data_IF_888790741087
#
_entry.id   IF_888790741087
#
_cell.length_a   1.000
_cell.length_b   1.000
_cell.length_c   1.000
_cell.angle_alpha   90.00
_cell.angle_beta   90.00
_cell.angle_gamma   90.00
#
_symmetry.space_group_name_H-M   'P 1'
#
loop_
_entity.id
_entity.type
_entity.pdbx_description
1 polymer ?
#
# COMPACT_ATOMS: atom_id res chain seq x y z
N UNK A 1 20.65 35.84 26.89
CA UNK A 1 20.13 34.72 26.47
C UNK A 1 20.30 34.93 25.25
N UNK A 2 20.63 32.90 24.53
CA UNK A 2 20.94 32.83 22.85
C UNK A 2 19.98 31.96 22.32
N UNK A 3 19.77 32.45 21.51
CA UNK A 3 18.69 31.47 20.53
C UNK A 3 19.16 30.07 19.74
N UNK A 4 18.64 29.10 20.19
CA UNK A 4 19.27 28.04 19.64
C UNK A 4 17.94 27.07 18.59
N UNK A 5 18.43 26.49 17.46
CA UNK A 5 17.81 25.69 16.88
C UNK A 5 16.68 24.57 17.79
N UNK A 6 15.09 24.34 17.62
CA UNK A 6 14.36 23.19 18.05
C UNK A 6 15.29 21.76 18.02
N UNK A 7 15.47 21.03 19.12
CA UNK A 7 16.49 19.72 19.23
C UNK A 7 15.84 18.60 18.02
N UNK A 8 14.73 18.26 17.80
CA UNK A 8 13.98 17.76 17.20
C UNK A 8 14.63 18.24 14.96
N UNK A 9 14.35 19.32 15.09
CA UNK A 9 14.78 20.24 13.53
C UNK A 9 16.35 20.13 13.87
N UNK A 10 16.64 20.40 14.46
CA UNK A 10 18.41 20.39 14.64
C UNK A 10 19.17 19.32 14.20
N UNK A 11 18.64 17.58 14.30
CA UNK A 11 18.79 16.86 14.04
C UNK A 11 18.25 16.51 13.07
N UNK A 12 17.20 16.04 12.59
CA UNK A 12 16.09 15.33 11.92
C UNK A 12 16.36 16.48 10.25
N UNK A 13 16.29 17.60 10.58
CA UNK A 13 16.08 18.65 9.11
C UNK A 13 17.54 18.24 8.36
N UNK A 14 18.86 18.32 9.14
CA UNK A 14 19.97 18.00 8.13
C UNK A 14 20.19 16.40 7.39
N UNK A 15 19.54 15.31 8.74
CA UNK A 15 19.47 14.42 7.98
C UNK A 15 18.31 13.86 6.94
N UNK A 16 17.31 14.69 6.84
CA UNK A 16 16.72 14.55 5.66
C UNK A 16 17.21 15.36 4.26
N UNK A 17 17.79 16.12 4.27
CA UNK A 17 18.49 16.80 3.44
C UNK A 17 19.77 16.26 2.83
N UNK A 18 20.27 15.27 3.46
CA UNK A 18 21.38 14.42 3.00
C UNK A 18 21.05 13.25 2.80
N UNK A 19 19.30 12.75 2.77
CA UNK A 19 18.73 11.70 2.26
C UNK A 19 18.18 11.88 0.63
N UNK A 20 17.67 13.22 0.80
CA UNK A 20 17.36 13.81 -0.44
C UNK A 20 18.50 13.89 -1.19
N UNK A 21 19.77 14.51 -1.06
CA UNK A 21 20.79 14.54 -2.16
C UNK A 21 21.27 13.29 -2.37
N UNK A 22 20.90 12.26 -1.60
CA UNK A 22 21.66 10.48 -1.92
C UNK A 22 20.52 10.23 -3.03
N UNK A 23 19.08 10.29 -2.73
CA UNK A 23 17.92 9.89 -4.08
C UNK A 23 18.86 10.61 -4.62
N UNK A 24 18.57 12.21 -5.14
CA UNK A 24 19.36 12.57 -6.08
C UNK A 24 20.78 11.62 -6.73
N UNK A 25 21.52 12.09 -5.91
CA UNK A 25 22.61 11.09 -6.74
C UNK A 25 22.52 10.26 -7.21
N UNK A 26 22.11 9.48 -6.94
CA UNK A 26 20.96 7.93 -7.38
C UNK A 26 20.56 8.24 -8.66
N UNK A 27 19.29 9.23 -8.81
CA UNK A 27 18.73 9.24 -10.30
C UNK A 27 19.67 9.89 -11.11
N UNK A 28 20.68 10.59 -11.05
CA UNK A 28 21.68 11.43 -12.07
C UNK A 28 22.63 10.60 -12.08
N UNK A 29 22.94 9.34 -11.39
CA UNK A 29 23.46 8.04 -11.80
C UNK A 29 23.29 7.02 -12.96
N UNK A 30 22.01 7.54 -13.42
CA UNK A 30 21.68 6.49 -14.21
C UNK A 30 21.40 7.17 -15.78
N UNK A 31 22.58 8.00 -15.93
CA UNK A 31 22.99 8.38 -17.72
C UNK A 31 23.73 7.12 -18.50
N UNK A 32 23.28 6.78 -19.13
CA UNK A 32 24.23 6.30 -20.55
C UNK A 32 23.87 5.09 -20.26
N UNK A 33 22.57 4.34 -19.73
CA UNK A 33 22.09 3.33 -19.40
C UNK A 33 22.10 1.91 -20.29
N UNK A 34 22.45 0.96 -19.77
CA UNK A 34 21.96 -0.07 -21.14
C UNK A 34 20.68 -0.37 -21.49
N UNK A 35 19.63 -0.36 -20.32
CA UNK A 35 17.86 -0.19 -20.30
C UNK A 35 17.86 1.10 -20.42
N UNK A 36 16.31 0.67 -21.48
CA UNK A 36 15.38 1.72 -21.81
C UNK A 36 14.02 1.60 -21.67
N UNK A 37 13.35 2.79 -21.87
CA UNK A 37 11.73 2.63 -21.48
C UNK A 37 11.09 2.62 -22.68
N UNK A 38 10.19 2.19 -23.51
CA UNK A 38 9.11 2.02 -24.12
C UNK A 38 7.85 2.21 -23.73
N UNK A 39 7.20 3.43 -24.36
CA UNK A 39 5.14 3.29 -23.76
C UNK A 39 4.58 1.99 -24.34
N UNK A 40 3.72 2.40 -23.30
CA UNK A 40 2.68 0.98 -23.67
C UNK A 40 1.87 1.85 -24.74
N UNK A 41 1.82 1.56 -25.76
CA UNK A 41 0.83 2.55 -26.90
C UNK A 41 -0.79 2.27 -25.83
N UNK A 42 -1.30 3.81 -25.87
CA UNK A 42 -3.02 3.39 -25.49
C UNK A 42 -3.47 3.21 -26.73
N UNK A 43 -4.07 2.21 -26.93
CA UNK A 43 -4.87 1.49 -28.16
C UNK A 43 -6.18 2.37 -27.77
N UNK A 44 -6.32 3.08 -28.43
CA UNK A 44 -7.91 4.29 -28.66
C UNK A 44 -8.61 3.61 -29.45
N UNK A 45 -9.21 2.72 -29.46
CA UNK A 45 -10.30 2.12 -30.32
C UNK A 45 -10.85 3.47 -31.12
N UNK A 46 -10.31 4.44 -31.77
CA UNK A 46 -11.54 4.86 -32.84
C UNK A 46 -10.21 5.65 -33.80
N UNK A 47 -10.41 4.96 -34.90
CA UNK A 47 -10.55 5.68 -35.95
C UNK A 47 -9.85 4.80 -37.33
N UNK A 48 -10.68 4.41 -38.28
CA UNK A 48 -10.61 3.88 -39.37
C UNK A 48 -8.78 4.88 -40.38
N UNK A 49 -8.14 4.52 -40.54
CA UNK A 49 -7.41 4.56 -41.05
C UNK A 49 -6.38 4.03 -41.28
N UNK A 50 -5.76 3.28 -42.84
CA UNK A 50 -5.06 2.24 -42.92
C UNK A 50 -3.57 2.83 -42.94
N UNK A 51 -2.40 2.03 -42.22
CA UNK A 51 -1.58 1.98 -42.19
C UNK A 51 -1.17 0.89 -41.11
N UNK A 52 -0.96 -0.48 -41.23
CA UNK A 52 -1.15 -1.55 -40.25
C UNK A 52 0.59 -1.31 -40.17
N UNK A 53 1.24 -0.40 -39.50
CA UNK A 53 2.87 -1.08 -38.92
C UNK A 53 2.63 -2.42 -38.01
N UNK A 54 3.04 -3.55 -38.15
CA UNK A 54 3.49 -4.36 -37.57
C UNK A 54 3.57 -4.39 -36.11
N UNK A 55 3.32 -3.86 -35.38
CA UNK A 55 3.66 -4.09 -33.42
C UNK A 55 3.58 -5.30 -33.56
N UNK A 56 5.15 -5.77 -33.37
CA UNK A 56 5.26 -7.16 -33.27
C UNK A 56 4.86 -8.54 -31.95
N UNK A 57 4.50 -9.01 -32.55
CA UNK A 57 3.87 -10.10 -32.12
C UNK A 57 4.73 -10.87 -31.06
N UNK A 58 5.81 -10.04 -29.90
CA UNK A 58 6.56 -11.12 -29.72
C UNK A 58 5.45 -11.38 -28.02
N UNK A 59 5.79 -12.30 -27.61
CA UNK A 59 5.35 -13.05 -26.23
C UNK A 59 5.78 -12.73 -25.05
N UNK A 60 5.85 -10.89 -24.97
CA UNK A 60 5.91 -10.37 -23.65
C UNK A 60 4.77 -10.09 -22.58
N UNK A 61 4.49 -11.27 -21.77
CA UNK A 61 3.62 -11.05 -21.04
C UNK A 61 4.19 -10.21 -20.19
N UNK A 62 3.76 -8.65 -19.59
CA UNK A 62 3.80 -8.16 -18.34
C UNK A 62 3.80 -8.69 -17.42
N UNK A 63 4.66 -8.29 -15.87
CA UNK A 63 4.77 -9.15 -14.88
C UNK A 63 3.14 -8.95 -14.32
N UNK A 64 3.06 -9.37 -13.25
CA UNK A 64 1.69 -8.92 -12.34
C UNK A 64 1.23 -7.51 -11.96
N UNK A 65 2.47 -7.28 -11.43
CA UNK A 65 3.13 -6.13 -10.71
C UNK A 65 3.14 -4.83 -11.86
N UNK A 66 3.27 -5.14 -12.92
CA UNK A 66 3.67 -4.61 -14.45
C UNK A 66 2.21 -4.12 -14.92
N UNK A 67 1.15 -5.06 -14.71
CA UNK A 67 0.22 -4.82 -15.51
C UNK A 67 -0.95 -4.07 -14.80
N UNK A 68 -1.01 -4.14 -13.61
CA UNK A 68 -1.30 -3.15 -12.50
C UNK A 68 -1.47 -2.23 -12.38
N UNK A 69 -0.17 -1.39 -13.36
CA UNK A 69 0.52 -0.11 -13.28
C UNK A 69 0.38 0.32 -14.64
N UNK A 70 -0.54 -0.10 -15.19
CA UNK A 70 -0.76 0.50 -16.66
C UNK A 70 -0.41 1.48 -17.54
N UNK A 71 -0.56 2.70 -16.69
CA UNK A 71 -0.21 4.21 -17.07
C UNK A 71 1.62 4.49 -16.90
N UNK A 72 2.31 3.06 -16.82
CA UNK A 72 4.12 3.37 -16.53
C UNK A 72 4.60 2.73 -18.10
N UNK A 73 5.76 3.30 -18.34
CA UNK A 73 6.04 2.77 -19.88
C UNK A 73 6.98 1.38 -18.87
N UNK A 74 6.73 0.68 -20.28
CA UNK A 74 7.27 -0.68 -19.76
C UNK A 74 9.11 -0.67 -19.74
N UNK A 75 9.87 -1.11 -19.08
CA UNK A 75 11.73 -1.34 -18.57
C UNK A 75 11.95 -2.65 -20.05
N UNK A 76 13.40 -1.87 -20.57
CA UNK A 76 13.80 -2.87 -21.31
C UNK A 76 14.94 -3.12 -21.37
N UNK A 77 15.60 -4.29 -21.59
CA UNK A 77 17.29 -4.63 -21.53
C UNK A 77 17.82 -4.89 -22.90
N UNK A 78 19.00 -5.00 -22.98
CA UNK A 78 19.60 -5.77 -24.01
C UNK A 78 19.24 -7.29 -23.96
N UNK A 79 18.98 -8.29 -25.61
CA UNK A 79 18.38 -9.13 -25.42
C UNK A 79 18.85 -10.39 -24.60
N UNK A 80 20.71 -10.43 -24.35
CA UNK A 80 21.55 -11.14 -23.66
C UNK A 80 21.52 -11.02 -21.87
N UNK A 81 20.55 -9.76 -21.71
CA UNK A 81 20.34 -9.14 -20.50
C UNK A 81 20.97 -7.94 -20.20
N UNK A 82 21.36 -7.06 -18.80
CA UNK A 82 22.66 -6.49 -18.92
C UNK A 82 23.89 -7.30 -18.59
N UNK A 83 24.79 -6.20 -18.60
CA UNK A 83 26.19 -6.60 -18.42
C UNK A 83 26.27 -6.66 -16.54
N UNK A 84 27.03 -7.79 -15.96
CA UNK A 84 27.38 -7.87 -15.29
C UNK A 84 27.69 -6.82 -13.97
N UNK A 85 28.45 -5.49 -14.73
CA UNK A 85 28.93 -4.65 -13.99
C UNK A 85 27.76 -3.55 -13.62
N UNK A 86 26.60 -3.30 -15.11
CA UNK A 86 25.73 -2.76 -14.67
C UNK A 86 24.30 -3.27 -13.59
N UNK A 87 24.39 -4.37 -13.69
CA UNK A 87 23.56 -5.02 -12.43
C UNK A 87 23.93 -5.08 -11.30
N UNK A 88 25.25 -5.28 -11.49
CA UNK A 88 25.66 -4.85 -9.92
C UNK A 88 25.74 -3.76 -9.55
N UNK A 89 25.87 -2.46 -10.31
CA UNK A 89 25.75 -1.16 -10.25
C UNK A 89 23.64 -0.78 -9.34
N UNK A 90 23.21 -1.48 -10.28
CA UNK A 90 21.69 -1.40 -10.00
C UNK A 90 21.03 -2.18 -8.84
N UNK A 91 21.84 -2.97 -8.06
CA UNK A 91 21.40 -3.71 -6.65
C UNK A 91 22.26 -3.10 -6.02
N UNK A 92 23.04 -2.59 -5.57
CA UNK A 92 23.95 -0.99 -4.99
C UNK A 92 22.93 0.21 -4.97
N UNK A 93 22.40 0.35 -5.78
CA UNK A 93 21.49 1.86 -6.04
C UNK A 93 20.44 1.17 -5.50
N UNK A 94 20.15 0.23 -5.60
CA UNK A 94 18.37 -0.72 -4.74
C UNK A 94 18.74 -0.77 -3.19
N UNK A 95 19.63 -1.30 -2.82
CA UNK A 95 20.16 -1.71 -1.36
C UNK A 95 20.26 -0.03 -0.47
N UNK A 96 21.45 0.88 -1.47
CA UNK A 96 21.28 2.24 -0.93
C UNK A 96 19.94 2.80 -0.41
N UNK A 97 19.26 2.23 -1.90
CA UNK A 97 17.63 3.37 -1.69
C UNK A 97 16.71 3.06 -0.62
N UNK A 98 16.94 1.56 -0.23
CA UNK A 98 16.29 0.82 0.70
C UNK A 98 16.67 1.39 2.27
N UNK A 99 17.78 1.52 2.08
CA UNK A 99 18.35 1.79 3.65
C UNK A 99 17.86 3.80 3.39
N UNK A 100 17.77 4.68 2.33
CA UNK A 100 17.07 5.28 2.55
C UNK A 100 15.53 5.76 2.95
N UNK A 101 14.63 4.50 2.15
CA UNK A 101 13.68 4.25 2.52
C UNK A 101 13.46 4.25 4.55
N UNK A 102 14.07 2.98 4.74
CA UNK A 102 14.23 2.99 6.19
C UNK A 102 14.43 3.86 6.65
N UNK A 103 15.60 4.85 6.94
CA UNK A 103 15.99 6.18 7.33
C UNK A 103 14.89 7.19 7.71
N UNK A 104 14.06 7.46 6.42
CA UNK A 104 13.03 8.19 6.07
C UNK A 104 11.92 7.70 7.35
N UNK A 105 11.37 6.28 6.96
CA UNK A 105 10.49 6.15 7.43
C UNK A 105 11.04 5.62 9.41
N UNK A 106 12.17 5.91 9.47
CA UNK A 106 12.07 5.97 11.01
C UNK A 106 11.74 7.37 11.69
N UNK A 107 12.42 8.27 10.75
CA UNK A 107 12.08 9.86 11.00
C UNK A 107 10.89 10.32 10.86
N UNK A 108 10.18 9.88 10.03
CA UNK A 108 8.20 10.43 9.63
C UNK A 108 7.93 9.37 11.35
N UNK A 109 8.17 8.05 11.47
CA UNK A 109 7.03 7.61 12.44
C UNK A 109 7.75 8.39 14.28
N UNK A 110 8.73 8.75 13.95
CA UNK A 110 9.68 9.80 15.86
C UNK A 110 8.70 10.93 15.31
N UNK A 111 8.79 11.65 14.16
CA UNK A 111 8.04 12.57 13.87
C UNK A 111 6.37 12.46 14.77
N UNK A 112 5.69 11.66 14.38
CA UNK A 112 4.09 11.26 14.52
C UNK A 112 3.94 10.77 16.16
N UNK A 113 5.19 10.11 16.12
CA UNK A 113 4.92 9.65 17.80
C UNK A 113 5.26 10.85 18.74
N UNK A 114 5.70 12.15 18.17
CA UNK A 114 6.05 13.17 19.12
C UNK A 114 4.71 14.53 18.77
N UNK A 115 4.22 13.94 17.92
CA UNK A 115 3.06 15.00 17.89
C UNK A 115 1.66 14.69 18.63
N UNK A 116 1.14 15.92 19.14
CA UNK A 116 0.18 15.68 19.76
C UNK A 116 -1.28 15.31 19.58
N UNK A 117 -2.04 14.65 20.73
CA UNK A 117 -3.01 14.08 19.98
C UNK A 117 -4.26 14.79 20.15
N UNK A 118 -4.92 14.67 19.05
CA UNK A 118 -6.24 15.26 18.92
C UNK A 118 -7.39 15.26 19.98
N UNK A 119 -8.19 16.29 20.55
CA UNK A 119 -9.04 16.09 21.35
C UNK A 119 -10.31 15.50 20.66
N UNK A 120 -10.37 15.96 19.11
CA UNK A 120 -11.15 15.25 18.48
C UNK A 120 -11.40 13.32 18.43
N UNK A 121 -10.20 13.15 18.42
CA UNK A 121 -9.98 11.67 18.26
C UNK A 121 -10.60 11.07 19.36
N UNK A 122 -10.10 11.77 21.11
CA UNK A 122 -10.43 11.32 21.92
C UNK A 122 -12.13 11.39 21.96
N UNK A 123 -12.75 12.17 21.76
CA UNK A 123 -14.41 11.44 21.75
C UNK A 123 -14.74 11.22 20.62
N UNK A 124 -14.24 11.09 19.80
CA UNK A 124 -15.02 9.90 18.69
C UNK A 124 -15.07 8.06 19.36
N UNK A 125 -14.24 7.47 20.40
CA UNK A 125 -13.64 6.55 20.28
C UNK A 125 -14.73 5.66 21.29
N UNK A 126 -15.28 4.66 20.64
CA UNK A 126 -15.76 3.27 21.40
C UNK A 126 -15.06 2.56 21.32
N UNK A 127 -15.04 1.45 22.80
CA UNK A 127 -14.26 0.91 23.55
C UNK A 127 -14.24 -0.33 22.42
N UNK A 128 -13.16 -1.03 21.82
CA UNK A 128 -12.91 -2.61 21.27
C UNK A 128 -12.97 -3.48 22.42
N UNK A 129 -13.88 -4.17 22.82
CA UNK A 129 -14.50 -4.83 24.16
C UNK A 129 -13.28 -6.16 23.39
N UNK A 130 -13.60 -6.66 22.18
CA UNK A 130 -13.08 -7.98 21.57
C UNK A 130 -11.71 -7.72 22.52
N UNK A 131 -10.68 -6.80 22.17
CA UNK A 131 -9.32 -6.52 21.96
C UNK A 131 -9.12 -6.63 23.43
N UNK A 132 -9.51 -5.42 24.11
CA UNK A 132 -9.57 -5.75 25.65
C UNK A 132 -9.23 -7.11 26.46
N UNK A 133 -10.25 -7.61 26.16
CA UNK A 133 -10.80 -9.40 26.36
C UNK A 133 -9.21 -10.06 26.38
N UNK A 134 -8.47 -10.17 24.97
CA UNK A 134 -7.56 -10.53 24.99
C UNK A 134 -6.10 -10.37 25.11
N UNK A 135 -6.19 -8.70 25.36
CA UNK A 135 -5.03 -7.81 25.78
C UNK A 135 -4.66 -8.21 27.44
N UNK A 136 -5.79 -8.08 28.09
CA UNK A 136 -6.26 -8.50 29.62
C UNK A 136 -5.97 -10.06 29.98
N UNK A 137 -6.19 -10.59 28.65
CA UNK A 137 -5.85 -11.81 29.71
C UNK A 137 -4.45 -12.18 30.40
N UNK A 138 -4.51 -13.14 31.52
CA UNK A 138 -3.58 -13.33 32.24
C UNK A 138 -2.49 -13.91 31.75
N UNK A 139 -2.34 -14.72 30.27
CA UNK A 139 -1.24 -15.21 29.71
C UNK A 139 -1.63 -14.50 28.43
N UNK A 140 -0.60 -13.56 28.31
CA UNK A 140 -0.70 -12.73 26.56
C UNK A 140 0.48 -13.04 26.17
N UNK A 141 0.35 -13.53 24.81
CA UNK A 141 1.26 -13.47 23.79
C UNK A 141 0.90 -13.23 22.50
N UNK A 142 1.47 -11.86 21.91
CA UNK A 142 0.95 -11.11 20.52
C UNK A 142 0.75 -11.89 19.56
N UNK A 143 2.27 -12.55 19.43
CA UNK A 143 2.38 -13.74 18.20
C UNK A 143 1.16 -14.34 17.93
N UNK A 144 0.61 -14.91 19.24
CA UNK A 144 -0.51 -16.16 18.82
C UNK A 144 -1.91 -15.56 19.02
N UNK A 145 -1.49 -14.26 19.46
CA UNK A 145 -3.20 -13.28 19.00
C UNK A 145 -3.08 -12.57 17.57
N UNK A 146 -1.85 -12.57 17.54
CA UNK A 146 -2.27 -12.26 15.69
C UNK A 146 -2.78 -13.30 14.93
N UNK A 147 -2.31 -14.55 15.52
CA UNK A 147 -2.48 -15.36 14.59
C UNK A 147 -3.58 -16.49 14.62
N UNK A 148 -4.66 -16.08 15.60
CA UNK A 148 -6.21 -16.04 15.94
C UNK A 148 -7.07 -14.62 14.92
N UNK A 149 -6.47 -13.82 14.68
CA UNK A 149 -6.95 -12.76 13.80
C UNK A 149 -7.23 -12.54 12.71
N UNK A 150 -8.35 -12.01 11.97
CA UNK A 150 -8.51 -12.22 10.65
C UNK A 150 -7.65 -11.17 9.93
N UNK A 151 -5.89 -11.19 9.17
CA UNK A 151 -5.85 -10.17 9.02
C UNK A 151 -5.45 -10.30 7.12
N UNK A 152 -6.34 -11.27 6.64
CA UNK A 152 -6.50 -11.27 5.54
C UNK A 152 -6.52 -10.33 4.45
N UNK A 153 -7.31 -9.10 4.90
CA UNK A 153 -7.09 -7.69 3.71
C UNK A 153 -6.53 -6.55 4.44
N UNK A 154 -6.08 -5.53 3.75
CA UNK A 154 -5.31 -4.87 4.24
C UNK A 154 -6.74 -3.92 4.68
N UNK A 155 -7.18 -3.83 4.71
CA UNK A 155 -8.81 -3.08 5.05
C UNK A 155 -8.92 -3.99 6.62
N UNK A 156 -8.83 -4.65 7.00
CA UNK A 156 -9.34 -5.17 8.28
C UNK A 156 -7.81 -5.51 9.30
N UNK A 157 -6.76 -5.88 8.45
CA UNK A 157 -5.85 -5.23 9.47
C UNK A 157 -5.13 -3.69 9.53
N UNK A 158 -6.06 -2.83 9.07
CA UNK A 158 -5.84 -1.39 9.40
C UNK A 158 -6.64 -1.53 10.68
N UNK A 159 -7.91 -1.81 10.09
CA UNK A 159 -9.35 -1.29 11.60
C UNK A 159 -8.35 -2.39 12.74
N UNK A 160 -8.34 -3.32 12.50
CA UNK A 160 -7.44 -4.15 13.74
C UNK A 160 -6.52 -3.07 14.78
N UNK A 161 -5.85 -2.34 13.60
CA UNK A 161 -4.24 -1.33 14.16
C UNK A 161 -4.82 -0.89 14.98
N UNK A 162 -6.06 0.15 14.19
CA UNK A 162 -6.90 2.08 15.09
C UNK A 162 -7.51 1.16 16.05
N UNK A 163 -7.89 0.15 16.30
CA UNK A 163 -8.29 -0.02 17.49
C UNK A 163 -7.52 -0.69 18.59
N UNK A 164 -6.47 -1.22 18.33
CA UNK A 164 -5.30 -1.50 19.04
C UNK A 164 -4.39 -0.11 19.71
N UNK A 165 -4.26 0.81 18.63
CA UNK A 165 -3.93 2.12 18.72
C UNK A 165 -4.56 2.57 19.79
N UNK A 166 -5.82 3.03 19.33
CA UNK A 166 -6.92 3.50 20.10
C UNK A 166 -6.97 3.16 21.86
N UNK A 167 -6.79 1.98 21.66
CA UNK A 167 -6.97 1.07 23.57
C UNK A 167 -5.51 1.24 24.21
N UNK A 168 -4.61 1.16 23.46
CA UNK A 168 -3.24 2.26 24.06
C UNK A 168 -3.24 3.64 24.68
N UNK A 169 -3.91 3.94 23.61
CA UNK A 169 -3.86 5.28 24.35
C UNK A 169 -4.63 5.94 25.58
N UNK A 170 -6.16 4.76 25.56
CA UNK A 170 -7.17 5.06 26.84
C UNK A 170 -6.16 4.41 27.74
N UNK A 171 -5.57 3.54 27.68
CA UNK A 171 -4.93 2.61 29.10
C UNK A 171 -3.36 4.18 29.26
N UNK A 172 -3.30 4.69 28.26
CA UNK A 172 -2.21 5.60 28.61
C UNK A 172 -2.79 7.00 29.48
N UNK A 173 -3.68 7.32 29.02
CA UNK A 173 -4.59 8.30 29.32
C UNK A 173 -5.43 8.14 30.71
N UNK A 174 -5.81 6.63 31.33
CA UNK A 174 -5.79 6.45 32.48
C UNK A 174 -5.32 6.39 33.48
N UNK A 175 -3.88 6.31 32.95
CA UNK A 175 -2.64 5.95 34.38
C UNK A 175 -2.10 7.55 34.49
N UNK A 176 -2.25 8.69 32.86
CA UNK A 176 -2.16 10.02 33.67
C UNK A 176 -2.93 10.66 34.60
N UNK A 177 -4.48 10.34 34.26
CA UNK A 177 -5.56 10.91 34.95
C UNK A 177 -5.74 10.76 36.49
N UNK A 178 -5.08 9.41 36.72
CA UNK A 178 -5.17 8.56 38.11
C UNK A 178 -3.53 9.42 39.16
N UNK A 179 -3.00 10.69 38.54
CA UNK A 179 -1.96 11.25 38.38
C UNK A 179 -1.97 12.80 37.90
N UNK A 180 -3.33 13.68 38.41
CA UNK A 180 -2.91 14.92 39.22
C UNK A 180 -4.30 15.52 39.99
N UNK A 181 -4.55 15.23 41.05
CA UNK A 181 -4.78 16.57 41.47
C UNK A 181 -4.93 16.10 43.71
N UNK A 182 -3.82 16.28 44.31
CA UNK A 182 -3.61 16.83 45.57
C UNK A 182 -3.70 17.89 45.69
N UNK A 183 -4.11 18.53 45.24
CA UNK A 183 -3.99 20.27 45.62
C UNK A 183 -5.40 20.61 45.62
N UNK A 184 -6.08 20.79 46.98
CA UNK A 184 -6.97 21.81 47.49
C UNK A 184 -8.18 22.12 47.04
N UNK A 185 -9.13 20.74 47.43
CA UNK A 185 -10.89 21.95 47.66
C UNK A 185 -10.92 21.21 48.72
N UNK A 186 -11.16 21.25 50.40
CA UNK A 186 -11.13 20.66 50.96
C UNK A 186 -12.66 19.89 51.05
N UNK A 187 -12.89 18.95 52.09
CA UNK A 187 -14.16 17.75 52.88
C UNK A 187 -14.79 17.49 51.82
N UNK A 188 -14.40 15.83 52.24
CA UNK A 188 -15.13 15.08 52.79
C UNK A 188 -14.91 13.51 52.75
N UNK A 189 -14.61 12.85 53.87
CA UNK A 189 -14.14 11.75 54.37
C UNK A 189 -15.29 10.29 53.30
N UNK A 190 -13.91 9.77 53.13
CA UNK A 190 -14.51 7.95 53.25
C UNK A 190 -13.13 7.42 53.70
N UNK A 191 -13.10 6.63 54.34
CA UNK A 191 -11.34 5.45 54.36
C UNK A 191 -12.09 4.55 53.82
N UNK A 192 -11.08 3.61 53.13
CA UNK A 192 -11.11 2.64 52.83
C UNK A 192 -11.15 1.82 51.57
N UNK A 193 -9.99 2.50 50.48
CA UNK A 193 -9.77 2.38 49.23
C UNK A 193 -8.46 2.54 48.65
N UNK A 194 -7.59 2.82 49.23
CA UNK A 194 -5.73 3.34 48.52
C UNK A 194 -5.28 1.75 48.08
N UNK A 195 -5.86 0.46 48.31
CA UNK A 195 -4.86 -0.69 47.64
C UNK A 195 -5.07 -0.93 46.51
N UNK A 196 -6.33 -0.52 46.11
CA UNK A 196 -6.97 -0.69 44.54
C UNK A 196 -6.69 0.13 43.47
N UNK A 197 -6.32 1.53 44.03
CA UNK A 197 -5.96 2.69 42.60
C UNK A 197 -4.27 2.33 42.52
N UNK A 198 -3.24 1.79 43.04
CA UNK A 198 -2.16 1.51 42.30
C UNK A 198 -1.84 0.31 42.06
N UNK A 199 -2.85 -0.90 42.04
CA UNK A 199 -3.07 -1.66 41.15
C UNK A 199 -3.71 -1.26 39.47
N UNK A 200 -4.58 -0.68 39.83
CA UNK A 200 -5.47 -0.67 38.27
C UNK A 200 -4.11 0.30 37.69
N UNK A 201 -3.50 1.51 38.13
CA UNK A 201 -2.35 2.23 37.54
C UNK A 201 -1.33 1.28 37.07
N UNK A 202 -1.54 0.57 37.99
CA UNK A 202 -0.25 -0.86 36.84
C UNK A 202 -0.38 -1.23 36.27
N UNK A 203 -1.72 -2.23 36.63
CA UNK A 203 -3.05 -2.62 35.11
C UNK A 203 -2.73 -1.86 33.67
N UNK A 204 -3.03 -0.79 34.52
CA UNK A 204 -3.40 0.71 32.60
C UNK A 204 -2.09 0.14 32.23
N UNK A 205 -0.89 0.99 32.96
CA UNK A 205 0.21 0.58 32.32
C UNK A 205 0.36 -0.87 31.30
N UNK A 206 0.29 -1.97 32.48
CA UNK A 206 0.89 -3.46 31.35
C UNK A 206 -0.10 -3.54 30.00
N UNK A 207 -1.44 -3.14 30.50
CA UNK A 207 -2.41 -3.05 29.31
C UNK A 207 -1.64 -2.48 28.17
N UNK A 208 -1.54 -0.72 28.42
CA UNK A 208 -0.72 0.06 27.52
C UNK A 208 0.53 -0.43 26.54
N UNK A 209 1.56 -1.33 27.64
CA UNK A 209 2.60 -2.27 27.33
C UNK A 209 1.96 -3.00 26.35
N UNK A 210 1.38 -3.66 26.52
CA UNK A 210 1.03 -5.11 25.35
C UNK A 210 0.47 -4.58 24.26
N UNK A 211 -0.62 -3.26 24.53
CA UNK A 211 -1.41 -2.93 23.11
C UNK A 211 0.08 -2.20 22.15
N UNK A 212 0.88 -1.68 22.86
CA UNK A 212 2.15 -1.16 22.47
C UNK A 212 3.04 -2.49 21.52
N UNK A 213 3.25 -3.46 22.31
CA UNK A 213 3.88 -4.51 21.74
C UNK A 213 3.10 -5.67 20.61
N UNK A 214 1.87 -5.31 20.83
CA UNK A 214 0.66 -6.11 19.99
C UNK A 214 1.00 -5.27 18.30
N UNK A 215 0.64 -3.91 18.23
CA UNK A 215 0.48 -3.12 17.54
C UNK A 215 2.30 -2.70 16.80
N UNK A 216 3.25 -2.80 17.31
CA UNK A 216 4.49 -3.25 17.03
C UNK A 216 4.98 -4.62 15.92
N UNK A 217 4.34 -5.59 16.59
CA UNK A 217 4.15 -6.97 15.52
C UNK A 217 3.59 -7.06 14.52
N UNK A 218 2.25 -6.41 14.79
CA UNK A 218 1.58 -5.86 13.65
C UNK A 218 2.30 -5.39 12.59
N UNK A 219 2.94 -4.27 12.26
CA UNK A 219 3.92 -3.15 12.06
C UNK A 219 4.94 -4.25 11.24
N UNK A 220 4.93 -5.06 12.37
CA UNK A 220 6.35 -5.85 11.65
C UNK A 220 5.97 -6.80 10.79
N UNK A 221 4.60 -7.87 11.27
CA UNK A 221 3.92 -8.31 9.70
C UNK A 221 4.06 -7.91 8.20
N UNK A 222 3.13 -6.32 8.62
CA UNK A 222 2.47 -5.99 7.20
C UNK A 222 3.28 -4.22 7.32
N UNK A 223 4.68 -4.44 6.87
CA UNK A 223 5.43 -3.20 6.94
C UNK A 223 4.48 -2.05 5.70
N UNK A 224 3.59 -2.58 4.68
CA UNK A 224 2.93 -1.64 4.17
C UNK A 224 1.86 -1.27 4.38
N UNK A 225 1.45 -1.22 5.72
CA UNK A 225 0.15 -0.94 6.38
C UNK A 225 0.39 0.50 5.89
N UNK A 226 -0.93 0.92 5.19
CA UNK A 226 -1.44 2.35 5.23
C UNK A 226 -1.53 3.14 7.10
N UNK A 227 -1.22 4.10 6.73
CA UNK A 227 -1.45 5.04 7.57
C UNK A 227 -2.51 5.02 9.09
N UNK A 228 -2.22 5.21 10.10
CA UNK A 228 -3.58 4.82 11.10
C UNK A 228 -4.46 6.28 10.93
N UNK A 229 -5.87 5.99 11.59
CA UNK A 229 -6.73 6.76 11.98
C UNK A 229 -6.36 8.17 12.71
N UNK A 230 -5.46 7.48 14.00
CA UNK A 230 -4.78 8.19 14.60
C UNK A 230 -3.84 9.43 14.09
N UNK A 231 -2.38 8.78 13.06
CA UNK A 231 -1.70 9.42 12.83
C UNK A 231 -1.97 10.28 11.51
N UNK A 232 -3.60 9.68 10.99
CA UNK A 232 -4.07 11.33 10.22
C UNK A 232 -4.73 12.02 10.85
N UNK A 233 -5.30 11.98 12.04
CA UNK A 233 -5.68 12.97 12.48
C UNK A 233 -4.96 13.56 13.45
N UNK A 234 -3.66 13.40 13.67
CA UNK A 234 -2.24 14.06 14.15
C UNK A 234 -1.81 15.32 13.35
N UNK A 235 -1.89 14.58 11.81
CA UNK A 235 -1.66 15.19 10.40
C UNK A 235 -2.36 16.35 10.80
N UNK A 236 -3.85 15.94 10.30
CA UNK A 236 -4.60 16.89 9.82
C UNK A 236 -4.73 18.31 10.81
N UNK A 237 -4.64 17.94 12.46
CA UNK A 237 -5.02 19.25 13.58
C UNK A 237 -3.97 19.23 13.72
N UNK A 238 -2.69 19.04 13.54
CA UNK A 238 -1.04 19.37 13.98
C UNK A 238 -1.39 21.11 14.18
N UNK A 239 -0.61 21.80 14.82
CA UNK A 239 -0.55 23.51 14.47
C UNK A 239 1.28 23.72 14.72
N UNK A 240 2.11 22.73 14.85
CA UNK A 240 3.29 23.07 14.94
C UNK A 240 3.72 22.68 13.78
N UNK A 241 4.37 23.70 13.30
CA UNK A 241 5.01 24.01 11.83
C UNK A 241 6.42 22.97 11.43
N UNK A 242 6.78 23.03 12.78
CA UNK A 242 8.46 21.91 12.38
C UNK A 242 8.44 20.78 12.49
N UNK A 243 7.06 20.28 13.04
CA UNK A 243 6.86 18.85 12.69
C UNK A 243 5.94 18.76 11.41
N UNK A 244 4.66 19.58 10.98
CA UNK A 244 4.79 19.60 9.83
C UNK A 244 5.62 19.34 8.63
N UNK A 245 6.76 20.36 9.13
CA UNK A 245 7.51 19.99 8.16
C UNK A 245 8.59 18.64 8.13
N UNK A 246 8.84 18.29 9.17
CA UNK A 246 9.54 16.94 9.62
C UNK A 246 8.45 15.79 9.02
N UNK A 247 7.29 16.04 8.95
CA UNK A 247 6.20 15.10 8.73
C UNK A 247 6.58 14.85 7.42
N UNK A 248 5.88 15.98 6.46
CA UNK A 248 5.97 15.62 5.26
C UNK A 248 7.15 15.85 4.34
N UNK A 249 8.20 16.33 4.78
CA UNK A 249 9.54 15.97 3.67
C UNK A 249 9.64 14.36 4.16
N UNK A 250 10.12 13.77 5.13
CA UNK A 250 9.99 12.57 5.76
C UNK A 250 9.29 11.64 4.72
N UNK A 251 8.24 12.04 4.44
CA UNK A 251 7.37 11.40 3.69
C UNK A 251 7.22 11.01 2.46
N UNK A 252 7.21 12.67 1.55
CA UNK A 252 7.69 12.46 0.35
C UNK A 252 9.46 11.90 0.39
N UNK A 253 10.04 11.86 1.24
CA UNK A 253 11.44 10.96 0.63
C UNK A 253 11.32 9.31 0.98
N UNK A 254 10.46 9.41 1.91
CA UNK A 254 9.97 7.55 1.87
C UNK A 254 9.14 7.16 0.01
N UNK A 255 8.20 7.75 -0.23
CA UNK A 255 7.60 7.94 -1.36
C UNK A 255 8.62 7.80 -2.40
N UNK A 256 9.08 8.93 -2.70
CA UNK A 256 10.33 8.62 -3.73
C UNK A 256 11.11 7.58 -3.49
N UNK A 257 11.72 7.13 -2.09
CA UNK A 257 13.03 5.97 -2.42
C UNK A 257 11.69 5.01 -2.88
N UNK A 258 10.95 4.23 -2.07
CA UNK A 258 10.12 3.47 -2.32
C UNK A 258 9.45 3.28 -3.65
N UNK A 259 9.08 4.62 -4.30
CA UNK A 259 8.93 4.69 -6.21
C UNK A 259 10.67 4.03 -6.88
N UNK A 260 11.45 4.43 -6.81
CA UNK A 260 12.63 4.53 -7.30
C UNK A 260 12.99 2.95 -7.02
N UNK A 261 13.03 2.78 -5.98
CA UNK A 261 13.39 0.98 -5.77
C UNK A 261 12.38 0.04 -6.33
N UNK A 262 11.13 0.27 -6.86
CA UNK A 262 10.18 -0.08 -7.58
C UNK A 262 10.23 -0.03 -8.78
N UNK A 263 11.17 1.18 -9.30
CA UNK A 263 12.15 0.63 -10.76
C UNK A 263 12.88 -0.05 -11.11
N UNK A 264 13.99 0.01 -10.24
CA UNK A 264 15.02 -0.77 -10.29
C UNK A 264 14.58 -2.15 -9.99
N UNK A 265 13.47 -2.58 -9.03
CA UNK A 265 12.99 -3.79 -8.68
C UNK A 265 12.15 -4.86 -10.39
N UNK A 266 11.75 -3.70 -11.00
CA UNK A 266 11.09 -4.22 -11.86
C UNK A 266 12.02 -4.19 -13.58
N UNK A 267 13.57 -3.47 -13.37
CA UNK A 267 14.32 -3.74 -14.50
C UNK A 267 14.69 -4.77 -13.89
N UNK A 268 15.54 -5.56 -12.76
CA UNK A 268 16.47 -6.44 -12.48
C UNK A 268 14.95 -7.73 -12.49
N UNK A 269 13.83 -7.31 -12.79
CA UNK A 269 13.25 -8.55 -12.90
C UNK A 269 12.81 -9.01 -14.58
N UNK A 270 12.78 -7.72 -15.14
CA UNK A 270 12.79 -8.06 -16.79
C UNK A 270 14.42 -8.37 -17.03
N UNK A 271 15.62 -8.34 -16.83
CA UNK A 271 16.77 -8.45 -16.32
C UNK A 271 16.84 -10.39 -16.60
N UNK A 272 16.12 -11.03 -15.29
CA UNK A 272 16.39 -12.33 -15.01
C UNK A 272 15.41 -12.66 -15.94
N UNK A 273 14.11 -12.24 -16.36
CA UNK A 273 13.37 -13.07 -17.36
C UNK A 273 14.14 -13.00 -18.64
N UNK A 274 14.91 -12.04 -19.14
CA UNK A 274 15.36 -12.20 -20.55
C UNK A 274 16.34 -13.32 -20.35
N UNK A 275 17.40 -13.45 -19.23
CA UNK A 275 18.67 -14.25 -19.11
C UNK A 275 18.19 -15.41 -19.19
N UNK A 276 17.01 -15.70 -18.43
CA UNK A 276 16.10 -17.56 -18.48
C UNK A 276 16.10 -17.58 -19.58
N UNK A 277 15.28 -16.34 -20.66
CA UNK A 277 14.76 -17.37 -21.78
C UNK A 277 16.40 -16.91 -22.76
N UNK A 278 17.32 -16.74 -22.59
CA UNK A 278 18.29 -17.07 -23.85
C UNK A 278 18.72 -18.52 -22.81
N UNK A 279 19.37 -18.68 -21.51
CA UNK A 279 19.73 -19.43 -21.63
C UNK A 279 18.34 -20.79 -21.62
N UNK A 280 17.17 -20.72 -21.63
CA UNK A 280 16.33 -21.85 -22.72
C UNK A 280 16.46 -22.16 -23.81
N UNK A 281 16.72 -21.14 -24.64
CA UNK A 281 17.36 -20.98 -26.58
C UNK A 281 18.62 -22.05 -26.56
N UNK A 282 19.71 -21.44 -25.23
CA UNK A 282 21.12 -21.94 -25.76
C UNK A 282 20.86 -23.88 -25.33
N UNK A 283 20.18 -24.06 -24.45
CA UNK A 283 19.97 -25.73 -24.10
C UNK A 283 19.01 -26.34 -25.20
N UNK A 284 18.30 -25.68 -26.01
CA UNK A 284 17.40 -26.39 -27.04
C UNK A 284 18.47 -26.70 -28.27
N UNK A 285 19.02 -25.70 -28.29
CA UNK A 285 19.90 -25.84 -29.46
C UNK A 285 21.24 -26.84 -29.66
N UNK A 286 21.37 -27.16 -28.44
CA UNK A 286 22.45 -28.28 -27.64
C UNK A 286 21.59 -29.84 -28.02
N UNK A 287 19.93 -29.25 -27.27
CA UNK A 287 19.75 -30.61 -27.83
C UNK A 287 19.18 -31.61 -28.96
N UNK A 288 18.97 -30.28 -30.18
CA UNK A 288 18.94 -30.21 -31.57
C UNK A 288 20.42 -30.96 -32.25
N UNK A 289 21.21 -30.23 -31.55
CA UNK A 289 22.38 -30.63 -32.02
C UNK A 289 23.14 -31.80 -31.83
N UNK A 290 22.56 -32.87 -31.10
CA UNK A 290 22.32 -34.40 -30.36
C UNK A 290 21.73 -35.32 -31.52
N UNK A 291 20.78 -34.84 -31.98
CA UNK A 291 19.77 -35.71 -33.24
C UNK A 291 20.43 -35.64 -34.61
N UNK A 292 22.12 -35.50 -34.77
CA UNK A 292 22.39 -36.13 -36.25
C UNK A 292 21.73 -37.11 -36.83
N UNK A 293 20.39 -37.18 -37.37
CA UNK A 293 19.97 -38.08 -38.38
C UNK A 293 18.67 -38.90 -37.84
N UNK A 294 17.85 -38.25 -37.42
CA UNK A 294 16.67 -38.95 -37.88
C UNK A 294 15.05 -38.10 -37.66
N UNK A 295 14.62 -37.71 -38.51
CA UNK A 295 13.74 -37.80 -38.67
C UNK A 295 12.12 -38.54 -38.39
N UNK A 296 11.84 -38.06 -36.57
CA UNK A 296 10.78 -38.49 -36.23
C UNK A 296 9.27 -39.14 -37.32
N UNK A 297 9.51 -40.10 -37.93
CA UNK A 297 8.00 -40.27 -38.84
C UNK A 297 6.92 -40.83 -37.57
N UNK A 298 6.15 -39.50 -37.58
CA UNK A 298 4.88 -39.29 -36.88
C UNK A 298 4.22 -40.66 -36.92
N UNK A 299 3.63 -41.59 -36.30
CA UNK A 299 3.05 -42.47 -36.01
C UNK A 299 1.90 -42.07 -35.70
N UNK A 300 1.08 -41.89 -36.76
CA UNK A 300 -0.73 -41.52 -36.77
C UNK A 300 -1.33 -42.72 -35.09
N UNK A 301 -1.85 -42.32 -34.20
CA UNK A 301 -2.13 -42.58 -33.25
C UNK A 301 -4.04 -42.65 -33.65
N UNK A 302 -4.25 -43.54 -33.27
CA UNK A 302 -5.71 -43.74 -33.66
C UNK A 302 -6.96 -42.78 -32.47
N UNK A 303 -7.90 -42.64 -33.36
CA UNK A 303 -8.84 -41.68 -32.33
C UNK A 303 -9.30 -42.87 -31.10
N UNK A 304 -9.28 -42.25 -30.37
CA UNK A 304 -10.11 -43.46 -29.24
C UNK A 304 -11.54 -42.54 -29.21
N UNK A 305 -12.32 -43.27 -29.10
CA UNK A 305 -14.03 -42.84 -28.95
C UNK A 305 -14.67 -41.79 -27.62
N UNK A 306 -14.39 -40.94 -27.53
CA UNK A 306 -14.96 -39.95 -27.15
C UNK A 306 -14.34 -38.56 -27.69
N UNK A 307 -14.86 -38.23 -28.94
CA UNK A 307 -14.51 -36.44 -29.63
C UNK A 307 -16.15 -35.96 -30.04
N UNK A 308 -16.78 -34.66 -28.83
CA UNK A 308 -17.53 -33.97 -28.90
C UNK A 308 -17.47 -32.99 -30.09
N UNK A 309 -17.87 -32.90 -31.25
CA UNK A 309 -18.22 -32.00 -32.27
C UNK A 309 -18.92 -30.47 -31.80
N UNK A 310 -17.86 -29.52 -31.29
CA UNK A 310 -18.97 -28.21 -31.30
C UNK A 310 -18.35 -27.46 -32.40
N UNK A 311 -19.44 -27.92 -33.73
CA UNK A 311 -19.25 -26.42 -34.89
C UNK A 311 -20.32 -25.92 -34.66
N UNK A 312 -19.56 -24.43 -34.68
CA UNK A 312 -20.92 -22.96 -34.55
C UNK A 312 -21.61 -23.02 -35.85
N UNK A 313 -22.57 -22.96 -35.64
CA UNK A 313 -23.80 -22.27 -37.41
C UNK A 313 -25.02 -21.61 -36.75
N UNK A 314 -25.51 -20.36 -37.05
CA UNK A 314 -26.21 -19.37 -37.10
C UNK A 314 -27.43 -20.46 -36.85
N UNK A 315 -28.72 -19.50 -36.60
CA UNK A 315 -30.20 -19.98 -36.10
C UNK A 315 -31.04 -20.13 -37.58
N UNK A 316 -32.33 -20.72 -37.62
CA UNK A 316 -33.60 -20.15 -38.23
C UNK A 316 -34.61 -20.27 -37.53
N UNK A 317 -35.51 -19.54 -37.24
CA UNK A 317 -37.12 -19.37 -37.00
C UNK A 317 -37.83 -20.72 -36.74
N UNK A 318 -39.19 -20.08 -35.65
CA UNK A 318 -40.28 -20.35 -35.91
C UNK A 318 -40.71 -21.71 -35.85
N UNK A 319 -41.24 -22.09 -34.27
CA UNK A 319 -42.66 -22.06 -34.74
C UNK A 319 -43.69 -22.43 -33.27
N UNK A 320 -44.57 -21.96 -32.89
CA UNK A 320 -45.81 -22.22 -31.57
C UNK A 320 -45.73 -23.20 -31.04
N UNK A 321 -46.06 -23.12 -29.89
CA UNK A 321 -47.59 -23.44 -29.53
C UNK A 321 -47.52 -23.05 -27.83
N UNK A 322 -48.38 -22.12 -27.45
CA UNK A 322 -49.03 -22.01 -26.22
C UNK A 322 -48.90 -22.42 -24.80
N UNK A 323 -48.97 -22.43 -23.79
CA UNK A 323 -49.89 -21.79 -22.95
C UNK A 323 -49.64 -20.48 -21.94
N UNK A 324 -51.20 -20.18 -21.52
CA UNK A 324 -51.39 -19.04 -21.19
C UNK A 324 -51.57 -18.98 -19.35
N UNK A 325 -51.43 -17.57 -19.02
CA UNK A 325 -51.95 -17.42 -17.50
C UNK A 325 -51.37 -15.66 -17.52
N UNK A 326 -52.61 -14.56 -18.06
CA UNK A 326 -52.88 -13.25 -17.11
C UNK A 326 -52.18 -12.70 -16.36
N UNK A 327 -51.48 -11.50 -16.65
CA UNK A 327 -51.28 -10.19 -16.03
C UNK A 327 -52.24 -9.81 -15.49
N UNK A 328 -52.60 -8.80 -14.54
CA UNK A 328 -52.08 -7.68 -14.76
C UNK A 328 -51.56 -6.52 -13.60
N UNK A 329 -50.60 -5.81 -13.47
CA UNK A 329 -50.84 -4.28 -14.82
C UNK A 329 -49.74 -3.17 -14.15
N UNK A 330 -48.72 -2.37 -15.18
CA UNK A 330 -48.14 -1.98 -14.75
C UNK A 330 -47.96 -0.15 -14.98
N UNK A 331 -47.51 0.11 -14.10
CA UNK A 331 -46.80 2.15 -14.85
C UNK A 331 -45.93 2.31 -15.53
N UNK A 332 -45.68 3.40 -16.36
CA UNK A 332 -45.30 3.71 -17.25
C UNK A 332 -44.86 4.65 -16.83
N UNK A 333 -43.12 5.09 -17.30
CA UNK A 333 -42.29 6.31 -16.59
C UNK A 333 -41.99 6.98 -17.82
N UNK A 334 -42.02 7.86 -18.20
CA UNK A 334 -41.03 8.71 -19.35
C UNK A 334 -39.70 8.78 -18.70
N UNK A 335 -38.74 9.27 -19.89
CA UNK A 335 -37.15 9.47 -19.00
C UNK A 335 -37.66 10.95 -19.11
N UNK A 336 -36.73 11.26 -17.57
CA UNK A 336 -36.62 12.39 -17.55
C UNK A 336 -35.34 13.00 -17.55
N UNK A 337 -34.62 14.48 -18.59
CA UNK A 337 -33.73 14.89 -19.02
C UNK A 337 -32.98 15.33 -17.73
N UNK A 338 -31.13 14.81 -17.91
CA UNK A 338 -30.31 15.42 -16.98
C UNK A 338 -30.04 16.62 -17.19
N UNK A 339 -30.52 17.66 -16.30
CA UNK A 339 -30.20 19.13 -16.07
C UNK A 339 -28.87 19.22 -14.88
N UNK A 340 -27.78 19.80 -15.55
CA UNK A 340 -26.57 20.11 -14.64
C UNK A 340 -26.89 21.20 -13.44
N UNK A 341 -26.30 20.02 -12.37
CA UNK A 341 -26.01 21.15 -11.23
C UNK A 341 -24.81 21.37 -10.86
N UNK A 342 -24.31 22.69 -11.64
CA UNK A 342 -22.89 23.49 -11.76
C UNK A 342 -23.02 24.73 -11.39
N UNK A 343 -24.18 25.14 -11.82
CA UNK A 343 -23.80 26.75 -11.61
C UNK A 343 -24.78 27.27 -10.80
N UNK A 344 -24.89 26.92 -8.92
CA UNK A 344 -25.43 27.56 -7.81
C UNK A 344 -24.58 27.78 -6.67
N UNK A 345 -23.33 27.94 -6.94
CA UNK A 345 -22.35 27.80 -5.52
C UNK A 345 -21.55 29.47 -5.85
N UNK A 346 -21.07 29.60 -6.73
CA UNK A 346 -20.72 31.46 -7.64
C UNK A 346 -20.99 32.52 -7.42
N UNK A 347 -22.20 32.81 -6.80
CA UNK A 347 -23.13 34.03 -6.67
C UNK A 347 -22.77 34.76 -5.51
N UNK A 348 -22.63 33.85 -4.35
CA UNK A 348 -22.37 34.65 -3.11
C UNK A 348 -21.28 34.64 -2.12
N UNK A 349 -19.82 34.84 -3.02
CA UNK A 349 -18.73 35.25 -2.41
C UNK A 349 -18.22 37.26 -3.12
N UNK A 350 -19.24 37.39 -3.46
CA UNK A 350 -18.91 39.14 -3.64
C UNK A 350 -19.77 40.68 -2.62
N UNK A 351 -19.67 39.84 -1.41
CA UNK A 351 -19.81 41.13 -0.46
C UNK A 351 -19.49 40.98 0.67
N UNK A 352 -18.00 41.51 1.07
CA UNK A 352 -17.76 41.59 1.84
C UNK A 352 -16.15 42.79 1.41
N UNK A 353 -16.00 43.78 1.08
CA UNK A 353 -14.84 44.29 1.45
C UNK A 353 -15.22 46.18 1.19
N UNK A 354 -15.62 46.60 2.32
CA UNK A 354 -15.34 48.16 2.72
C UNK A 354 -15.31 47.82 4.23
#
# INVERSE_FOLDING_TARGET
>A
MVTRPRSDLYVNLPALKKLDAMLLSILDGFHDSQFYYVDRGIIVADSDDDETIPLSSSSDRPSIRQEEKWWLPFPKVPPNGLSENARKTLQQCRECTNQILKAALAINSSVLAEMEIPDAYLESFAQGEIIYRFIAADRFSPECLLDYLDLSSEYTTLEIANRIEAAAHIWKQKHLKCHPTLVNTGKSSWGGKVKGFVSDTEKSKLLAHRADTLLQNLRIRFPGLPQTALDMNKIQYNKDVGQSVLESYSRVMESLAFNIMARIDDLLYVDDATKQRVAAESVSLYDQGRFGGAMPKQKRISPGPFSVHHTSIASPALDHINQTTRSPGGRTHKPIKKTSFRDAMDDKLEKLTF
#
